data_IF_909928222549
#
_entry.id   IF_909928222549
#
_cell.length_a   1.000
_cell.length_b   1.000
_cell.length_c   1.000
_cell.angle_alpha   90.00
_cell.angle_beta   90.00
_cell.angle_gamma   90.00
#
_symmetry.space_group_name_H-M   'P 1'
#
loop_
_entity.id
_entity.type
_entity.pdbx_description
1 polymer ?
#
# COMPACT_ATOMS: atom_id res chain seq x y z
N UNK A 1 -12.00 -11.67 -16.95
CA UNK A 1 -10.97 -10.80 -17.60
C UNK A 1 -9.30 -10.43 -17.37
N UNK A 2 -8.46 -11.12 -18.29
CA UNK A 2 -7.56 -10.60 -18.15
C UNK A 2 -6.66 -9.34 -18.17
N UNK A 3 -5.93 -8.82 -17.46
CA UNK A 3 -5.35 -7.65 -17.20
C UNK A 3 -3.74 -7.63 -17.87
N UNK A 4 -3.23 -6.37 -18.09
CA UNK A 4 -1.83 -6.32 -17.99
C UNK A 4 -0.96 -6.60 -16.42
N UNK A 5 -0.05 -7.28 -16.61
CA UNK A 5 1.43 -7.42 -15.71
C UNK A 5 1.42 -6.69 -14.91
N UNK A 6 1.89 -6.41 -14.05
CA UNK A 6 2.55 -5.43 -13.44
C UNK A 6 3.76 -5.68 -12.59
N UNK A 7 4.67 -4.67 -12.61
CA UNK A 7 6.07 -4.53 -12.51
C UNK A 7 7.02 -3.90 -11.56
N UNK A 8 7.88 -4.11 -11.34
CA UNK A 8 8.96 -3.09 -10.89
C UNK A 8 9.04 -1.94 -11.93
N UNK A 9 8.77 -0.97 -11.23
CA UNK A 9 8.55 0.62 -12.47
C UNK A 9 7.35 0.86 -13.05
N UNK A 10 6.47 -0.13 -13.21
CA UNK A 10 4.95 0.51 -13.82
C UNK A 10 4.90 1.49 -12.39
N UNK A 11 3.70 2.53 -13.29
CA UNK A 11 3.06 3.29 -12.77
C UNK A 11 2.22 3.23 -11.81
N UNK A 12 1.77 3.98 -10.32
CA UNK A 12 0.98 4.23 -9.77
C UNK A 12 0.23 5.02 -9.81
N UNK A 13 -1.23 5.14 -9.16
CA UNK A 13 -1.90 6.54 -9.16
C UNK A 13 -1.57 7.70 -8.19
N UNK A 14 -0.43 7.39 -7.66
CA UNK A 14 0.09 8.31 -6.51
C UNK A 14 1.14 9.42 -7.08
N UNK A 15 1.63 10.26 -6.18
CA UNK A 15 2.68 10.77 -6.76
C UNK A 15 4.19 10.74 -5.89
N UNK A 16 4.26 10.02 -5.12
CA UNK A 16 5.82 10.22 -4.03
C UNK A 16 5.75 8.64 -4.00
N UNK A 17 7.22 7.53 -4.33
CA UNK A 17 6.74 7.24 -5.46
C UNK A 17 5.88 7.25 -6.82
N UNK A 18 5.65 7.68 -8.08
CA UNK A 18 5.16 7.36 -8.80
C UNK A 18 4.80 6.13 -9.74
N UNK A 19 5.54 5.37 -9.65
CA UNK A 19 6.06 3.70 -9.80
C UNK A 19 5.80 2.68 -8.57
N UNK A 20 6.12 1.12 -8.99
CA UNK A 20 5.64 0.69 -8.21
C UNK A 20 7.38 0.42 -7.10
N UNK A 21 7.76 0.56 -6.63
CA UNK A 21 9.30 0.92 -6.00
C UNK A 21 9.07 0.78 -4.53
N UNK A 22 10.28 0.00 -3.78
CA UNK A 22 9.90 -0.44 -2.46
C UNK A 22 10.98 -2.09 -2.30
N UNK A 23 10.16 -2.62 -3.02
CA UNK A 23 11.31 -4.06 -2.92
C UNK A 23 11.89 -4.38 -4.44
N UNK A 24 12.79 -5.25 -4.63
CA UNK A 24 13.48 -5.37 -6.04
C UNK A 24 12.13 -6.55 -7.35
N UNK A 25 11.39 -6.66 -6.78
CA UNK A 25 10.07 -7.50 -7.20
C UNK A 25 10.62 -8.88 -7.15
N UNK A 26 9.80 -9.97 -7.65
CA UNK A 26 10.06 -10.80 -8.46
C UNK A 26 11.83 -10.87 -8.74
N UNK A 27 12.54 -11.90 -8.05
CA UNK A 27 13.99 -11.80 -8.67
C UNK A 27 14.32 -12.99 -9.60
N UNK A 28 13.69 -13.77 -10.21
CA UNK A 28 13.29 -14.79 -11.34
C UNK A 28 12.99 -14.96 -12.67
N UNK A 29 11.42 -13.75 -12.44
CA UNK A 29 10.17 -14.30 -12.86
C UNK A 29 10.07 -12.53 -13.63
N UNK A 30 10.84 -12.47 -14.67
CA UNK A 30 10.78 -11.13 -15.55
C UNK A 30 9.76 -10.96 -16.96
N UNK A 31 8.99 -10.00 -16.76
CA UNK A 31 8.10 -9.63 -17.13
C UNK A 31 8.23 -8.29 -18.39
N UNK A 32 8.63 -8.34 -19.52
CA UNK A 32 9.05 -7.12 -20.85
C UNK A 32 9.95 -6.69 -20.09
N UNK A 33 10.94 -6.99 -19.84
CA UNK A 33 12.58 -6.99 -19.41
C UNK A 33 12.54 -6.24 -17.43
N UNK A 34 11.33 -6.12 -17.02
CA UNK A 34 11.26 -6.32 -15.86
C UNK A 34 11.08 -7.05 -14.54
N UNK A 35 11.36 -7.23 -13.48
CA UNK A 35 10.77 -8.29 -12.37
C UNK A 35 8.85 -7.79 -12.05
N UNK A 36 8.93 -8.71 -12.27
CA UNK A 36 7.38 -9.05 -12.32
C UNK A 36 6.59 -8.70 -10.42
N UNK A 37 5.66 -8.03 -10.14
CA UNK A 37 5.31 -7.56 -8.97
C UNK A 37 4.40 -8.38 -8.75
N UNK A 38 4.18 -9.20 -7.20
CA UNK A 38 3.91 -9.90 -6.41
C UNK A 38 2.87 -9.38 -5.21
N UNK A 39 1.60 -9.45 -5.22
CA UNK A 39 0.78 -9.26 -3.67
C UNK A 39 0.92 -10.07 -2.93
N UNK A 40 0.31 -9.73 -1.76
CA UNK A 40 0.22 -10.75 -0.52
C UNK A 40 -0.69 -12.40 -0.87
N UNK A 41 -0.90 -13.18 0.15
CA UNK A 41 -1.91 -13.94 -0.44
C UNK A 41 -3.28 -13.49 0.12
N UNK A 42 -4.60 -14.20 -0.34
CA UNK A 42 -6.01 -13.45 0.36
C UNK A 42 -5.96 -13.41 1.42
N UNK A 43 -5.43 -14.05 2.41
CA UNK A 43 -5.69 -14.47 4.05
C UNK A 43 -4.67 -13.02 4.38
N UNK A 44 -3.36 -13.11 4.48
CA UNK A 44 -2.65 -11.14 4.44
C UNK A 44 -3.76 -10.33 4.23
N UNK A 45 -4.33 -10.25 2.56
CA UNK A 45 -4.91 -9.48 2.52
C UNK A 45 -6.24 -8.97 3.16
N UNK A 46 -6.94 -9.90 3.79
CA UNK A 46 -8.00 -9.61 4.51
C UNK A 46 -7.31 -9.48 5.64
N UNK A 47 -6.63 -9.66 6.64
CA UNK A 47 -6.11 -9.41 7.81
C UNK A 47 -5.33 -8.08 7.62
N UNK A 48 -4.52 -7.52 6.35
CA UNK A 48 -3.82 -6.24 6.55
C UNK A 48 -5.00 -5.25 6.53
N UNK A 49 -6.32 -5.76 5.82
CA UNK A 49 -7.52 -4.99 5.40
C UNK A 49 -8.26 -4.40 6.85
N UNK A 50 -8.15 -5.80 7.07
CA UNK A 50 -8.74 -5.35 8.73
C UNK A 50 -8.59 -4.77 9.46
N UNK A 51 -6.80 -5.13 9.65
CA UNK A 51 -5.92 -3.70 10.66
C UNK A 51 -6.05 -2.20 10.09
N UNK A 52 -5.82 -1.94 8.50
CA UNK A 52 -6.01 -0.57 8.13
C UNK A 52 -7.48 -0.01 8.44
N UNK A 53 -8.25 -0.98 8.78
CA UNK A 53 -9.70 -0.16 8.96
C UNK A 53 -9.81 0.42 10.24
N UNK A 54 -9.43 -0.08 11.55
CA UNK A 54 -9.22 0.03 12.47
C UNK A 54 -8.03 1.69 12.72
N UNK A 55 -7.11 1.25 11.91
CA UNK A 55 -5.95 2.69 11.72
C UNK A 55 -6.63 3.83 11.48
N UNK A 56 -7.49 3.76 10.16
CA UNK A 56 -8.09 4.58 9.87
C UNK A 56 -9.53 5.55 10.37
N UNK A 57 -10.00 4.76 10.94
CA UNK A 57 -11.16 4.93 11.96
C UNK A 57 -10.62 5.59 12.59
N UNK A 58 -9.11 5.50 13.69
CA UNK A 58 -8.53 6.38 14.44
C UNK A 58 -8.08 7.42 14.42
N UNK A 59 -7.02 7.68 13.48
CA UNK A 59 -7.01 8.53 12.36
C UNK A 59 -7.95 9.52 12.13
N UNK A 60 -9.31 9.50 11.67
CA UNK A 60 -10.06 10.15 10.97
C UNK A 60 -10.82 10.81 12.52
N UNK A 61 -10.81 10.28 13.71
CA UNK A 61 -11.28 10.56 14.81
C UNK A 61 -10.46 11.67 15.21
N UNK A 62 -8.98 11.55 15.29
CA UNK A 62 -8.18 12.35 15.60
C UNK A 62 -8.19 13.41 14.79
N UNK A 63 -8.13 13.53 13.46
CA UNK A 63 -8.45 14.76 12.17
C UNK A 63 -9.48 15.13 12.58
N UNK A 64 -10.49 15.00 12.87
CA UNK A 64 -11.91 15.65 13.25
C UNK A 64 -11.43 16.45 14.47
N UNK A 65 -10.88 16.12 15.69
CA UNK A 65 -10.43 16.47 16.79
C UNK A 65 -9.72 17.48 16.47
N UNK A 66 -8.55 17.53 15.38
CA UNK A 66 -7.83 18.74 14.67
C UNK A 66 -8.83 19.82 14.61
N UNK A 67 -9.39 19.44 13.59
CA UNK A 67 -10.56 20.52 12.67
C UNK A 67 -11.15 20.89 13.73
N UNK A 68 -12.54 20.26 14.47
CA UNK A 68 -12.99 20.70 15.51
C UNK A 68 -12.02 21.93 16.87
N UNK A 69 -10.88 22.09 17.37
CA UNK A 69 -10.01 22.57 17.97
C UNK A 69 -9.05 23.64 17.12
N UNK A 70 -9.16 23.90 16.09
CA UNK A 70 -8.58 24.68 14.86
C UNK A 70 -8.64 26.30 15.92
N UNK A 71 -9.53 26.91 15.90
CA UNK A 71 -10.07 28.14 16.54
C UNK A 71 -10.22 28.08 17.94
N UNK A 72 -9.30 27.17 18.71
CA UNK A 72 -9.47 27.49 20.40
C UNK A 72 -7.71 27.19 20.82
N UNK A 73 -7.36 27.42 22.14
CA UNK A 73 -6.46 27.21 22.67
C UNK A 73 -5.74 26.14 22.72
N UNK A 74 -7.01 24.84 22.10
CA UNK A 74 -6.56 23.80 22.18
C UNK A 74 -5.78 23.13 20.81
N UNK A 75 -5.86 23.87 20.06
CA UNK A 75 -5.60 23.42 18.49
C UNK A 75 -3.73 22.83 18.52
N UNK A 76 -2.99 23.20 19.45
CA UNK A 76 -1.76 22.54 19.29
C UNK A 76 -2.01 21.05 20.25
N UNK A 77 -2.34 20.60 20.97
CA UNK A 77 -2.87 19.87 21.61
C UNK A 77 -3.53 18.76 20.63
N UNK A 78 -4.60 19.54 20.22
CA UNK A 78 -5.31 18.19 19.42
C UNK A 78 -3.88 17.71 18.44
N UNK A 79 -3.72 18.39 17.24
CA UNK A 79 -2.54 18.32 16.66
C UNK A 79 -1.72 17.45 16.84
N UNK A 80 -1.31 17.69 18.37
CA UNK A 80 -0.33 16.46 18.68
C UNK A 80 -0.60 15.33 18.92
N UNK A 81 -2.08 15.19 19.08
CA UNK A 81 -2.48 14.06 19.45
C UNK A 81 -3.18 13.29 18.49
N UNK A 82 -2.97 14.02 16.90
CA UNK A 82 -3.37 13.50 15.97
C UNK A 82 -1.96 13.56 15.29
N UNK A 83 -0.62 13.58 15.74
CA UNK A 83 0.29 13.15 14.85
C UNK A 83 0.59 12.17 15.68
N UNK A 84 0.61 11.49 16.91
CA UNK A 84 0.09 10.55 17.99
C UNK A 84 -0.20 9.27 17.37
N UNK A 85 -1.41 9.36 17.11
CA UNK A 85 -2.40 8.87 16.62
C UNK A 85 -1.28 8.13 14.96
N UNK A 86 -1.63 8.73 14.12
CA UNK A 86 -0.42 8.58 12.53
C UNK A 86 0.83 7.77 12.92
N UNK A 87 1.33 8.19 14.16
CA UNK A 87 2.58 7.87 14.15
C UNK A 87 2.79 6.24 14.82
N UNK A 88 1.88 5.98 16.16
CA UNK A 88 1.23 5.02 16.07
C UNK A 88 0.29 3.78 14.86
N UNK A 89 -0.26 4.37 14.12
CA UNK A 89 -0.59 3.41 13.12
C UNK A 89 0.42 3.28 12.15
N UNK A 90 1.46 4.26 11.86
CA UNK A 90 2.59 3.49 10.77
C UNK A 90 3.17 2.68 11.54
N UNK A 91 3.71 3.40 12.80
CA UNK A 91 4.47 1.64 13.03
C UNK A 91 3.78 0.30 13.41
N UNK A 92 2.68 -0.02 13.62
CA UNK A 92 1.90 -1.25 13.81
C UNK A 92 1.61 -1.39 12.42
N UNK A 93 0.59 -0.64 11.59
CA UNK A 93 0.67 -1.47 10.00
C UNK A 93 2.10 -1.45 9.25
N UNK A 94 3.14 -0.61 9.63
CA UNK A 94 4.12 -1.03 8.92
C UNK A 94 5.05 -2.11 9.09
N UNK A 95 4.86 -2.77 10.74
CA UNK A 95 5.37 -3.98 11.51
C UNK A 95 4.40 -5.16 10.69
N UNK A 96 3.44 -4.98 10.74
CA UNK A 96 2.12 -6.06 10.22
C UNK A 96 2.11 -5.77 8.12
N UNK A 97 2.60 -5.03 7.62
CA UNK A 97 2.80 -5.35 6.11
C UNK A 97 4.21 -5.79 5.95
N UNK A 98 5.08 -5.41 6.61
CA UNK A 98 7.23 -5.90 6.72
C UNK A 98 6.75 -7.84 6.59
N UNK A 99 5.75 -7.72 7.84
CA UNK A 99 5.78 -9.26 8.39
C UNK A 99 4.87 -10.11 7.69
N UNK A 100 3.65 -9.70 7.14
CA UNK A 100 2.74 -10.07 6.42
C UNK A 100 2.93 -10.45 4.79
N UNK A 101 3.96 -9.28 4.51
CA UNK A 101 4.52 -9.60 3.22
C UNK A 101 5.10 -11.06 2.84
N UNK A 102 5.51 -11.75 3.59
CA UNK A 102 5.53 -13.12 3.01
C UNK A 102 6.51 -13.97 1.47
N UNK A 103 6.93 -12.63 1.61
CA UNK A 103 8.32 -12.73 0.41
C UNK A 103 7.80 -12.11 -1.06
N UNK A 104 6.11 -11.37 -0.76
CA UNK A 104 5.14 -10.43 -1.45
C UNK A 104 6.40 -8.72 -1.34
N UNK A 105 5.91 -8.27 -2.98
CA UNK A 105 6.48 -6.79 -3.21
C UNK A 105 6.04 -6.13 -2.72
N UNK A 106 7.16 -5.18 -1.97
CA UNK A 106 6.56 -3.99 -1.07
C UNK A 106 6.72 -2.95 -1.47
N UNK A 107 5.78 -1.96 -1.81
CA UNK A 107 5.60 -0.39 -2.22
C UNK A 107 6.12 0.36 -1.19
N UNK A 108 7.49 0.87 -1.22
CA UNK A 108 7.34 2.48 0.04
C UNK A 108 7.01 3.82 -0.68
N UNK A 109 5.50 3.86 -0.48
CA UNK A 109 5.19 5.33 -0.31
C UNK A 109 5.82 6.84 0.53
N UNK A 110 6.17 7.39 -0.09
CA UNK A 110 6.93 8.67 0.65
C UNK A 110 6.21 9.97 0.75
N UNK A 111 4.88 10.04 0.19
CA UNK A 111 4.12 10.74 0.50
C UNK A 111 3.88 11.51 1.57
N UNK A 112 4.23 12.36 2.32
CA UNK A 112 3.86 12.59 3.66
C UNK A 112 2.73 12.96 4.15
N UNK A 113 2.35 12.37 5.44
CA UNK A 113 1.26 12.45 5.91
C UNK A 113 2.19 13.84 6.76
N UNK A 114 1.65 14.69 7.76
CA UNK A 114 2.54 15.41 8.54
C UNK A 114 3.39 14.11 9.47
N UNK A 115 4.38 14.43 9.57
CA UNK A 115 5.47 13.55 10.31
C UNK A 115 4.97 12.25 11.22
N UNK A 116 4.72 11.39 10.32
CA UNK A 116 5.27 10.39 9.44
C UNK A 116 4.84 10.11 8.08
N UNK A 117 5.46 9.64 6.94
CA UNK A 117 4.98 9.24 5.03
C UNK A 117 4.30 8.30 5.36
N UNK A 118 3.11 8.27 4.75
CA UNK A 118 2.39 6.96 4.32
C UNK A 118 3.24 5.40 4.22
N UNK A 119 4.63 5.22 3.76
CA UNK A 119 5.44 4.44 4.69
C UNK A 119 5.09 3.21 3.91
N UNK A 120 5.40 1.74 4.02
CA UNK A 120 4.93 0.83 3.39
C UNK A 120 3.86 0.47 2.74
N UNK A 121 3.57 -0.14 1.83
CA UNK A 121 2.35 -0.80 1.07
C UNK A 121 2.88 -2.38 0.29
N UNK A 122 1.49 -2.88 0.32
CA UNK A 122 1.08 -4.31 -0.65
C UNK A 122 0.10 -4.33 -1.44
N UNK A 123 0.46 -5.19 -2.40
CA UNK A 123 -1.16 -5.51 -3.44
C UNK A 123 -1.73 -6.20 -2.95
N UNK A 124 -3.39 -5.68 -2.35
CA UNK A 124 -4.30 -6.94 -1.70
C UNK A 124 -4.87 -7.15 -2.73
N UNK A 125 -5.23 -7.08 -4.00
CA UNK A 125 -6.26 -7.67 -4.73
C UNK A 125 -5.58 -7.79 -6.03
N UNK A 126 -4.52 -8.87 -5.93
CA UNK A 126 -3.77 -9.64 -6.95
C UNK A 126 -4.60 -11.20 -7.88
N UNK A 127 -4.02 -11.65 -8.58
CA UNK A 127 -4.71 -12.42 -9.56
C UNK A 127 -4.87 -13.90 -8.60
N UNK A 128 -5.80 -14.35 -8.42
CA UNK A 128 -6.74 -15.40 -7.93
C UNK A 128 -5.88 -16.97 -8.35
N UNK A 129 -5.89 -16.65 -9.53
CA UNK A 129 -5.20 -18.02 -10.22
C UNK A 129 -4.00 -18.43 -10.87
N UNK A 130 -3.91 -16.94 -11.10
CA UNK A 130 -2.13 -17.25 -11.53
C UNK A 130 -0.86 -16.36 -10.21
N UNK A 131 -0.06 -17.34 -10.25
CA UNK A 131 0.88 -17.37 -8.79
C UNK A 131 2.15 -17.30 -9.60
N UNK A 132 2.99 -16.40 -8.96
CA UNK A 132 4.64 -15.85 -9.35
C UNK A 132 5.47 -16.08 -8.22
N UNK A 133 5.71 -17.14 -7.73
CA UNK A 133 6.45 -17.84 -6.78
C UNK A 133 6.14 -18.35 -5.48
N UNK A 134 4.18 -18.76 -5.88
CA UNK A 134 3.67 -18.81 -4.99
C UNK A 134 2.71 -17.76 -4.55
N UNK A 135 3.02 -16.47 -5.01
CA UNK A 135 2.30 -15.04 -4.47
C UNK A 135 1.30 -14.95 -5.75
N UNK A 136 0.28 -14.22 -5.00
CA UNK A 136 -0.65 -13.60 -6.57
C UNK A 136 -0.10 -12.76 -7.43
N UNK A 137 -0.01 -12.61 -8.69
CA UNK A 137 0.64 -12.12 -9.35
C UNK A 137 -0.23 -10.75 -9.41
N UNK A 138 0.65 -9.83 -9.91
CA UNK A 138 -0.05 -7.94 -9.53
C UNK A 138 -0.07 -7.43 -11.26
N UNK A 139 -1.52 -6.83 -11.19
CA UNK A 139 -1.90 -6.59 -12.39
C UNK A 139 -2.32 -4.54 -12.68
N UNK A 140 -2.41 -4.35 -13.85
CA UNK A 140 -3.36 -2.74 -13.23
C UNK A 140 -4.82 -3.07 -12.77
N UNK A 141 -4.72 -1.99 -12.32
CA UNK A 141 -6.05 -1.30 -11.65
C UNK A 141 -5.99 -2.86 -10.81
N UNK A 142 -4.80 -2.94 -10.02
CA UNK A 142 -5.08 -4.10 -8.57
C UNK A 142 -4.44 -2.88 -7.63
N UNK A 143 -5.16 -3.10 -6.60
CA UNK A 143 -4.85 -1.68 -5.30
C UNK A 143 -3.82 -2.48 -4.34
N UNK A 144 -3.24 -1.51 -4.23
CA UNK A 144 -1.95 -1.20 -3.10
C UNK A 144 -2.55 -0.51 -1.83
N UNK A 145 -2.24 -1.20 -0.85
CA UNK A 145 -2.70 -0.68 0.72
C UNK A 145 -1.51 -0.63 1.66
N UNK A 146 -1.00 1.02 1.17
CA UNK A 146 -0.22 1.34 2.42
C UNK A 146 -0.70 1.59 4.23
N UNK A 147 0.89 1.43 4.80
CA UNK A 147 0.27 1.98 6.09
C UNK A 147 -0.48 2.60 6.39
N UNK A 148 -0.31 4.35 6.26
CA UNK A 148 -1.14 5.15 5.55
C UNK A 148 -1.74 5.71 4.75
N UNK A 149 -2.97 6.40 4.71
CA UNK A 149 -3.36 7.26 3.26
C UNK A 149 -4.17 6.12 2.57
N UNK A 150 -4.66 6.85 1.91
CA UNK A 150 -5.76 6.27 0.79
C UNK A 150 -5.21 4.95 0.26
N UNK A 151 -6.22 4.36 0.04
CA UNK A 151 -5.55 2.93 -1.20
C UNK A 151 -5.46 3.28 -2.28
N UNK A 152 -4.17 3.32 -3.06
CA UNK A 152 -3.43 3.49 -4.34
C UNK A 152 -3.93 1.88 -5.37
N UNK A 153 -3.49 2.65 -6.82
CA UNK A 153 -3.85 1.25 -7.58
C UNK A 153 -2.90 1.55 -8.57
N UNK A 154 -2.25 0.71 -9.21
CA UNK A 154 -1.84 0.31 -10.26
C UNK A 154 -2.06 0.67 -11.36
N UNK A 155 -1.62 1.29 -12.64
CA UNK A 155 -1.79 2.11 -13.59
C UNK A 155 -1.35 1.85 -14.64
N UNK A 156 0.08 1.75 -14.37
CA UNK A 156 0.64 0.84 -15.55
C UNK A 156 0.63 -1.24 -15.68
N UNK A 157 1.41 -1.25 -16.49
CA UNK A 157 1.83 -2.66 -16.40
C UNK A 157 2.02 -3.26 -18.08
N UNK A 158 2.52 -4.49 -18.27
CA UNK A 158 3.40 -5.17 -19.43
C UNK A 158 1.78 -5.18 -20.61
N UNK A 159 1.87 -4.71 -21.68
CA UNK A 159 1.11 -4.57 -22.68
C UNK A 159 0.90 -5.54 -23.32
N UNK A 160 1.90 -6.96 -23.35
CA UNK A 160 2.09 -7.86 -23.95
C UNK A 160 1.96 -9.15 -23.24
N UNK A 161 1.59 -9.10 -21.85
CA UNK A 161 1.87 -10.15 -20.98
C UNK A 161 0.15 -10.27 -20.51
N UNK A 162 -0.68 -10.71 -20.28
CA UNK A 162 -1.82 -10.47 -19.90
C UNK A 162 -2.12 -11.35 -18.61
N UNK A 163 -2.53 -11.23 -17.88
CA UNK A 163 -2.64 -12.19 -16.66
C UNK A 163 -3.89 -12.30 -15.77
N UNK A 164 -4.55 -13.44 -15.31
CA UNK A 164 -5.84 -13.89 -15.36
C UNK A 164 -6.54 -13.38 -14.38
N UNK A 165 -8.10 -13.31 -13.60
CA UNK A 165 -8.38 -12.98 -12.75
C UNK A 165 -8.53 -14.37 -11.73
#
# INVERSE_FOLDING_TARGET
MSKPAARLGDLVAHILPPTLAGSPGSLNVIIGSSPAWRGVPAAAAAAIQSAKTVSDTAIKTAEAATVAAAATPGAPAALAAEQTAKTAALKAMGSMISSSAGGADIHLCAVPSPVPPHGPGVVTTGSTTVLINGLPASRLGDTILEALGPPNAIVGGCPTVLIGG
#
